data_IF_362737870661
#
_entry.id   IF_362737870661
#
_cell.length_a   1.000
_cell.length_b   1.000
_cell.length_c   1.000
_cell.angle_alpha   90.00
_cell.angle_beta   90.00
_cell.angle_gamma   90.00
#
_symmetry.space_group_name_H-M   'P 1'
#
loop_
_entity.id
_entity.type
_entity.pdbx_description
1 polymer ?
#
# COMPACT_ATOMS: atom_id res chain seq x y z
N UNK A 1 -11.86 -17.77 1.44
CA UNK A 1 -12.14 -16.87 2.35
C UNK A 1 -11.39 -16.45 3.03
N UNK A 2 -10.43 -17.52 3.40
CA UNK A 2 -9.14 -17.66 4.53
C UNK A 2 -8.59 -15.77 3.97
N UNK A 3 -8.11 -15.72 2.68
CA UNK A 3 -7.19 -14.73 2.30
C UNK A 3 -7.79 -13.17 2.92
N UNK A 4 -9.03 -13.32 2.94
CA UNK A 4 -9.85 -12.05 2.91
C UNK A 4 -10.11 -11.85 4.60
N UNK A 5 -9.64 -12.50 5.47
CA UNK A 5 -9.55 -12.75 6.83
C UNK A 5 -8.23 -11.55 7.06
N UNK A 6 -7.27 -11.86 6.12
CA UNK A 6 -6.25 -11.23 6.32
C UNK A 6 -5.99 -9.65 6.58
N UNK A 7 -7.22 -9.63 5.72
CA UNK A 7 -7.18 -7.80 5.23
C UNK A 7 -8.04 -7.45 6.56
N UNK A 8 -8.29 -7.76 7.30
CA UNK A 8 -8.84 -7.67 8.79
C UNK A 8 -7.87 -6.62 9.45
N UNK A 9 -6.64 -7.39 9.17
CA UNK A 9 -4.87 -6.77 10.33
C UNK A 9 -4.89 -5.44 9.83
N UNK A 10 -4.65 -5.35 8.27
CA UNK A 10 -3.94 -3.75 7.64
C UNK A 10 -5.36 -2.66 7.92
N UNK A 11 -6.92 -3.08 7.76
CA UNK A 11 -7.85 -2.39 7.68
C UNK A 11 -8.16 -2.00 9.43
N UNK A 12 -8.02 -2.76 10.55
CA UNK A 12 -7.93 -2.11 11.87
C UNK A 12 -6.03 -1.10 11.88
N UNK A 13 -5.62 -2.12 11.48
CA UNK A 13 -4.13 -1.01 12.00
C UNK A 13 -4.48 0.50 11.29
N UNK A 14 -4.96 0.61 9.85
CA UNK A 14 -5.84 2.36 9.99
C UNK A 14 -6.63 3.04 10.92
N UNK A 15 -7.52 1.99 10.99
CA UNK A 15 -8.24 2.57 11.97
C UNK A 15 -7.23 3.03 13.53
N UNK A 16 -6.53 2.59 13.74
CA UNK A 16 -6.10 2.78 14.67
C UNK A 16 -5.35 3.84 14.36
N UNK A 17 -4.83 4.10 13.75
CA UNK A 17 -3.77 4.86 13.25
C UNK A 17 -4.45 6.62 12.88
N UNK A 18 -5.78 6.57 12.65
CA UNK A 18 -6.48 7.58 12.31
C UNK A 18 -7.30 7.66 13.69
N UNK A 19 -7.68 6.49 14.51
CA UNK A 19 -7.70 7.05 16.19
C UNK A 19 -6.86 7.60 16.97
N UNK A 20 -5.58 7.18 16.82
CA UNK A 20 -4.39 7.84 17.44
C UNK A 20 -4.26 9.01 17.24
N UNK A 21 -4.50 9.55 15.49
CA UNK A 21 -4.22 11.24 15.57
C UNK A 21 -5.35 12.02 16.08
N UNK A 22 -6.27 11.51 15.90
CA UNK A 22 -7.86 11.93 15.91
C UNK A 22 -7.62 12.73 17.36
N UNK A 23 -6.83 11.50 18.54
CA UNK A 23 -6.42 11.88 19.77
C UNK A 23 -5.38 12.29 19.90
N UNK A 24 -4.27 11.93 19.88
CA UNK A 24 -3.41 12.40 20.01
C UNK A 24 -2.16 12.44 19.16
N UNK A 25 -2.41 13.42 17.89
CA UNK A 25 -1.41 13.26 16.84
C UNK A 25 0.00 13.42 16.84
N UNK A 26 0.45 12.49 16.28
CA UNK A 26 2.21 12.45 16.57
C UNK A 26 2.94 13.60 15.82
N UNK A 27 4.11 13.37 16.13
CA UNK A 27 5.49 14.11 15.92
C UNK A 27 5.47 14.39 14.79
N UNK A 28 5.68 15.11 13.80
CA UNK A 28 6.26 14.79 12.06
C UNK A 28 7.38 14.28 12.04
N UNK A 29 8.23 14.19 13.47
CA UNK A 29 9.58 13.30 13.07
C UNK A 29 9.27 12.17 13.46
N UNK A 30 8.35 11.72 14.40
CA UNK A 30 7.43 9.83 14.65
C UNK A 30 6.87 9.94 13.09
N UNK A 31 6.01 10.73 12.39
CA UNK A 31 5.52 10.22 11.46
C UNK A 31 6.73 9.84 10.16
N UNK A 32 7.84 10.72 10.21
CA UNK A 32 8.45 10.61 8.64
C UNK A 32 9.36 9.77 8.83
N UNK A 33 9.89 8.84 10.45
CA UNK A 33 10.66 7.42 11.19
C UNK A 33 9.58 6.33 10.25
N UNK A 34 8.26 6.21 11.10
CA UNK A 34 7.23 5.52 10.55
C UNK A 34 6.90 5.44 9.04
N UNK A 35 7.10 6.18 8.37
CA UNK A 35 6.71 6.45 6.91
C UNK A 35 7.97 5.79 6.13
N UNK A 36 9.11 6.20 6.67
CA UNK A 36 10.60 5.20 5.80
C UNK A 36 10.67 4.32 6.44
N UNK A 37 10.44 3.68 6.87
CA UNK A 37 10.16 2.11 8.22
C UNK A 37 9.47 1.72 6.86
N UNK A 38 7.93 2.02 6.92
CA UNK A 38 6.70 1.09 5.60
C UNK A 38 6.92 1.53 4.49
N UNK A 39 8.15 2.36 3.87
CA UNK A 39 8.34 2.93 2.52
C UNK A 39 9.30 1.04 2.22
N UNK A 40 10.21 1.27 3.18
CA UNK A 40 11.22 -0.05 3.00
C UNK A 40 10.58 -1.29 3.05
N UNK A 41 9.23 -1.33 3.88
CA UNK A 41 9.13 -2.96 4.48
C UNK A 41 8.31 -2.89 2.31
N UNK A 42 7.14 -1.88 2.33
CA UNK A 42 6.58 -2.00 1.08
C UNK A 42 7.60 -2.45 -0.60
N UNK A 43 8.71 -1.92 -0.17
CA UNK A 43 9.55 -1.79 -1.27
C UNK A 43 10.39 -3.47 -1.17
N UNK A 44 10.20 -3.78 0.16
CA UNK A 44 10.89 -4.58 0.18
C UNK A 44 9.71 -6.12 -0.50
N UNK A 45 8.72 -5.74 -0.28
CA UNK A 45 7.36 -6.70 -0.76
C UNK A 45 7.33 -6.92 -2.44
N UNK A 46 7.59 -5.50 -2.92
CA UNK A 46 7.61 -5.41 -4.27
C UNK A 46 8.63 -5.82 -4.83
N UNK A 47 10.04 -5.96 -4.16
CA UNK A 47 11.28 -6.85 -5.10
C UNK A 47 11.01 -8.25 -4.20
N UNK A 48 10.94 -8.52 -3.36
CA UNK A 48 11.19 -9.82 -3.53
C UNK A 48 9.28 -11.03 -3.53
N UNK A 49 8.69 -10.49 -3.22
CA UNK A 49 7.26 -11.17 -3.48
C UNK A 49 6.62 -10.92 -5.20
N UNK A 50 6.37 -9.50 -5.64
CA UNK A 50 5.80 -9.47 -6.26
C UNK A 50 6.52 -9.30 -7.98
N UNK A 51 8.08 -8.51 -7.40
CA UNK A 51 8.89 -8.93 -9.08
C UNK A 51 9.58 -10.57 -9.43
N UNK A 52 9.83 -11.41 -8.48
CA UNK A 52 9.65 -12.63 -9.12
C UNK A 52 8.40 -13.25 -9.51
N UNK A 53 7.05 -12.71 -9.27
CA UNK A 53 6.54 -13.33 -9.74
C UNK A 53 5.86 -12.84 -11.71
N UNK A 54 6.47 -11.89 -11.61
CA UNK A 54 6.46 -11.23 -13.06
C UNK A 54 7.59 -11.90 -13.96
N UNK A 55 8.72 -11.71 -13.09
CA UNK A 55 9.71 -12.84 -14.19
C UNK A 55 9.67 -14.27 -14.08
N UNK A 56 8.62 -14.94 -13.01
CA UNK A 56 8.51 -16.57 -13.20
C UNK A 56 7.49 -16.54 -14.25
N UNK A 57 6.53 -15.33 -14.33
CA UNK A 57 5.53 -15.97 -15.83
C UNK A 57 5.97 -15.71 -17.17
N UNK A 58 7.36 -15.41 -17.53
CA UNK A 58 7.77 -15.83 -18.59
C UNK A 58 7.12 -15.43 -19.78
N UNK A 59 6.59 -13.97 -19.34
CA UNK A 59 5.16 -13.61 -20.23
C UNK A 59 5.44 -11.85 -20.30
N UNK A 60 6.51 -11.66 -21.50
CA UNK A 60 6.76 -10.26 -21.78
C UNK A 60 5.85 -9.39 -21.92
N UNK A 61 5.13 -9.88 -22.72
CA UNK A 61 4.05 -9.05 -23.88
C UNK A 61 3.13 -8.46 -22.11
N UNK A 62 2.21 -9.42 -21.99
CA UNK A 62 1.78 -9.37 -20.85
C UNK A 62 2.17 -8.26 -19.86
N UNK A 63 3.47 -8.55 -19.14
CA UNK A 63 4.48 -7.91 -18.51
C UNK A 63 4.00 -6.15 -18.56
N UNK A 64 4.74 -6.10 -20.07
CA UNK A 64 4.81 -4.61 -20.37
C UNK A 64 3.14 -4.17 -20.24
N UNK A 65 2.55 -4.41 -20.96
CA UNK A 65 1.01 -4.21 -20.89
C UNK A 65 0.72 -4.06 -19.85
N UNK A 66 1.16 -4.73 -18.65
CA UNK A 66 0.53 -4.20 -17.00
C UNK A 66 1.32 -3.14 -16.55
N UNK A 67 2.46 -3.46 -17.03
CA UNK A 67 3.16 -2.40 -16.31
C UNK A 67 3.09 -0.70 -17.07
N UNK A 68 2.84 -0.36 -18.26
CA UNK A 68 2.32 0.44 -18.92
C UNK A 68 0.91 1.03 -18.31
N UNK A 69 -0.25 0.24 -17.95
CA UNK A 69 -1.44 0.15 -17.84
C UNK A 69 -1.31 0.56 -16.13
N UNK A 70 -0.56 0.48 -15.11
CA UNK A 70 -0.09 0.68 -13.81
C UNK A 70 0.86 2.36 -13.96
N UNK A 71 1.64 2.46 -14.52
CA UNK A 71 1.90 3.91 -14.99
C UNK A 71 0.91 4.58 -15.26
N UNK A 72 0.33 4.01 -16.43
CA UNK A 72 -1.29 5.47 -16.85
C UNK A 72 -1.91 5.38 -15.91
N UNK A 73 -2.45 4.17 -15.00
CA UNK A 73 -3.38 4.55 -13.52
C UNK A 73 -2.81 5.16 -12.22
N UNK A 74 -1.58 5.41 -12.20
CA UNK A 74 -0.99 6.22 -11.38
C UNK A 74 -1.04 7.47 -11.63
N UNK A 75 -0.20 8.07 -12.99
CA UNK A 75 -0.42 8.96 -13.81
C UNK A 75 -1.52 9.62 -13.43
N UNK A 76 -2.82 9.08 -13.68
CA UNK A 76 -4.20 9.57 -14.22
C UNK A 76 -4.44 9.88 -12.51
N UNK A 77 -4.15 8.76 -11.59
CA UNK A 77 -4.75 9.05 -10.11
C UNK A 77 -4.03 10.55 -9.79
N UNK A 78 -2.66 10.33 -10.25
CA UNK A 78 -2.10 11.77 -9.43
C UNK A 78 -2.90 13.25 -10.17
N UNK A 79 -3.14 12.71 -11.63
CA UNK A 79 -3.80 13.85 -11.88
C UNK A 79 -4.93 14.42 -11.46
N UNK A 80 -5.99 12.99 -11.06
CA UNK A 80 -7.29 13.22 -10.20
C UNK A 80 -7.21 14.25 -9.26
N UNK A 81 -6.01 13.79 -8.19
CA UNK A 81 -6.04 14.13 -6.98
C UNK A 81 -5.61 15.84 -7.40
N UNK A 82 -4.55 16.50 -7.86
CA UNK A 82 -4.23 17.09 -8.50
C UNK A 82 -5.69 18.46 -8.44
N UNK A 83 -6.61 17.64 -9.47
CA UNK A 83 -7.80 18.05 -9.98
C UNK A 83 -8.75 18.51 -8.89
N UNK A 84 -8.98 17.58 -8.38
CA UNK A 84 -10.43 17.68 -7.27
C UNK A 84 -10.10 18.33 -6.04
N UNK A 85 -8.55 19.05 -6.03
CA UNK A 85 -8.61 19.89 -4.60
C UNK A 85 -9.17 19.65 -3.36
N UNK A 86 -8.35 19.57 -2.31
CA UNK A 86 -8.84 19.79 -1.15
C UNK A 86 -9.49 18.25 -0.42
N UNK A 87 -10.42 18.11 0.39
CA UNK A 87 -10.43 16.69 1.16
C UNK A 87 -10.99 15.21 0.71
N UNK A 88 -12.03 16.09 -0.82
CA UNK A 88 -12.47 15.03 -1.43
C UNK A 88 -11.64 14.62 -2.22
N UNK A 89 -10.28 15.50 -3.22
CA UNK A 89 -9.67 14.50 -4.02
C UNK A 89 -8.73 13.67 -3.35
N UNK A 90 -8.15 13.92 -2.12
CA UNK A 90 -7.55 13.04 -0.96
C UNK A 90 -8.27 11.91 -0.55
N UNK A 91 -9.14 11.65 -0.24
CA UNK A 91 -10.26 10.45 0.05
C UNK A 91 -10.12 9.83 -0.92
N UNK A 92 -10.70 10.42 -2.48
CA UNK A 92 -10.70 10.06 -3.36
C UNK A 92 -9.20 9.10 -4.01
N UNK A 93 -8.52 9.70 -3.89
CA UNK A 93 -6.67 8.66 -4.58
C UNK A 93 -6.73 7.70 -3.24
N UNK A 94 -6.87 7.95 -2.22
CA UNK A 94 -6.43 6.88 -1.05
C UNK A 94 -7.52 5.67 -1.36
N UNK A 95 -8.50 6.09 -1.62
CA UNK A 95 -9.75 4.78 -1.77
C UNK A 95 -9.42 4.06 -2.86
N UNK A 96 -8.93 4.61 -3.91
CA UNK A 96 -8.38 4.21 -5.21
C UNK A 96 -7.13 3.39 -4.89
N UNK A 97 -5.99 4.04 -4.29
CA UNK A 97 -4.70 3.52 -3.96
C UNK A 97 -5.18 2.01 -3.25
N UNK A 98 -5.86 2.71 -2.08
CA UNK A 98 -5.95 1.39 -1.32
C UNK A 98 -6.62 0.17 -2.01
N UNK A 99 -7.57 0.38 -2.71
CA UNK A 99 -8.37 -0.65 -3.35
C UNK A 99 -6.93 -1.32 -4.64
N UNK A 100 -6.55 -0.46 -4.86
CA UNK A 100 -5.60 -1.12 -5.73
C UNK A 100 -4.20 -2.24 -4.95
N UNK A 101 -4.19 -1.73 -3.42
CA UNK A 101 -3.25 -2.50 -2.16
C UNK A 101 -3.82 -3.89 -2.27
N UNK A 102 -5.27 -3.83 -1.80
CA UNK A 102 -6.08 -4.83 -2.03
C UNK A 102 -6.06 -5.84 -3.11
N UNK A 103 -6.11 -4.99 -4.38
CA UNK A 103 -6.15 -6.12 -5.53
C UNK A 103 -4.74 -6.43 -5.84
N UNK A 104 -3.64 -6.32 -5.35
CA UNK A 104 -2.40 -6.78 -5.32
C UNK A 104 -2.26 -8.17 -4.02
N UNK A 105 -2.74 -7.67 -3.37
CA UNK A 105 -2.95 -8.41 -2.41
C UNK A 105 -3.61 -9.72 -2.40
N UNK A 106 -4.96 -9.89 -2.85
CA UNK A 106 -5.68 -10.70 -3.72
C UNK A 106 -5.12 -11.47 -4.70
N UNK A 107 -4.17 -10.85 -5.69
CA UNK A 107 -3.29 -11.57 -5.87
C UNK A 107 -2.22 -12.27 -5.62
N UNK A 108 -1.93 -11.96 -4.87
CA UNK A 108 -0.04 -12.52 -3.96
C UNK A 108 -0.49 -13.87 -3.02
N UNK A 109 -1.93 -13.69 -2.49
CA UNK A 109 -2.61 -14.82 -2.00
C UNK A 109 -3.23 -16.21 -3.05
N UNK A 110 -3.39 -15.80 -4.49
CA UNK A 110 -3.55 -16.73 -5.54
C UNK A 110 -2.15 -17.40 -6.16
N UNK A 111 -1.24 -16.84 -6.10
CA UNK A 111 0.66 -17.44 -5.76
C UNK A 111 0.63 -18.09 -4.68
N UNK A 112 0.56 -17.81 -3.63
CA UNK A 112 0.82 -18.78 -2.38
C UNK A 112 0.20 -18.25 -1.37
N UNK A 113 0.16 -18.62 0.26
CA UNK A 113 -0.23 -18.26 1.68
C UNK A 113 1.01 -17.10 2.05
N UNK A 114 2.14 -17.81 1.53
CA UNK A 114 3.28 -16.97 2.37
C UNK A 114 3.55 -15.82 1.81
N UNK A 115 3.52 -15.58 0.65
CA UNK A 115 3.12 -14.50 -0.15
C UNK A 115 2.22 -13.04 0.22
N UNK A 116 1.11 -13.83 0.41
CA UNK A 116 -0.25 -13.15 0.47
C UNK A 116 -0.14 -12.71 1.92
N UNK A 117 0.40 -13.20 3.00
CA UNK A 117 0.71 -13.00 4.54
C UNK A 117 2.00 -12.12 4.52
N UNK A 118 3.22 -12.15 3.64
CA UNK A 118 4.32 -10.98 3.60
C UNK A 118 3.66 -9.69 3.61
N UNK A 119 2.69 -9.79 2.31
CA UNK A 119 2.01 -8.46 1.74
C UNK A 119 1.31 -7.83 2.72
N UNK A 120 0.54 -8.69 3.42
CA UNK A 120 -0.71 -8.78 4.17
C UNK A 120 0.38 -7.29 5.30
N UNK A 121 1.48 -7.96 5.84
CA UNK A 121 2.51 -7.38 7.05
C UNK A 121 3.00 -5.66 6.38
N UNK A 122 3.47 -5.93 5.06
CA UNK A 122 4.09 -4.62 4.69
C UNK A 122 2.27 -3.51 3.91
N UNK A 123 1.56 -4.19 3.75
CA UNK A 123 0.11 -3.22 3.69
C UNK A 123 -0.17 -2.87 5.68
N UNK A 124 -0.02 -3.93 6.29
CA UNK A 124 -0.66 -3.24 7.74
C UNK A 124 0.33 -1.84 8.14
N UNK A 125 1.29 -1.91 7.67
CA UNK A 125 2.37 -0.88 8.74
C UNK A 125 1.89 0.82 7.23
N UNK A 126 1.67 0.12 5.75
CA UNK A 126 1.05 1.20 5.18
C UNK A 126 -0.14 1.89 5.65
N UNK A 127 -0.88 1.41 6.30
CA UNK A 127 -2.52 1.50 6.25
C UNK A 127 -2.46 2.06 7.46
N UNK A 128 -1.35 1.50 8.98
CA UNK A 128 -1.04 2.33 9.64
C UNK A 128 -1.16 3.70 9.42
N UNK A 129 -0.17 3.69 8.43
CA UNK A 129 0.54 5.56 8.50
C UNK A 129 -0.74 5.80 7.43
N UNK A 130 -1.07 5.54 6.30
CA UNK A 130 -2.59 6.05 6.03
C UNK A 130 -2.96 6.67 7.21
N UNK A 131 -3.67 5.98 8.02
CA UNK A 131 -4.49 6.40 9.08
C UNK A 131 -4.05 7.64 9.71
N UNK A 132 -2.57 7.28 10.44
CA UNK A 132 -1.93 8.62 10.86
C UNK A 132 -2.13 9.91 9.78
N UNK A 133 -1.90 9.93 8.62
CA UNK A 133 -1.70 11.02 7.90
C UNK A 133 -3.01 11.52 7.30
N UNK A 134 -4.37 10.76 7.40
CA UNK A 134 -5.68 11.14 6.98
C UNK A 134 -6.11 12.05 7.73
N UNK A 135 -5.98 12.08 9.12
CA UNK A 135 -6.23 12.64 9.99
C UNK A 135 -5.39 13.70 10.03
N UNK A 136 -4.52 14.61 9.99
CA UNK A 136 -3.67 15.81 9.63
C UNK A 136 -4.51 16.55 8.48
N UNK A 137 -4.53 15.86 7.30
CA UNK A 137 -5.05 16.09 6.16
C UNK A 137 -6.82 17.14 6.41
N UNK A 138 -7.20 16.56 6.87
CA UNK A 138 -8.51 17.20 7.43
C UNK A 138 -8.64 18.42 8.63
N UNK A 139 -7.64 18.73 9.37
CA UNK A 139 -7.36 19.75 10.00
C UNK A 139 -8.30 19.45 11.50
N UNK A 140 -8.78 20.18 12.30
CA UNK A 140 -9.23 20.04 13.57
C UNK A 140 -10.57 19.84 13.18
N UNK A 141 -11.34 18.91 12.29
CA UNK A 141 -12.59 18.36 11.99
C UNK A 141 -12.94 17.59 13.31
N UNK A 142 -14.60 16.81 13.61
CA UNK A 142 -15.16 16.03 14.09
C UNK A 142 -14.34 14.55 14.19
N UNK A 143 -13.46 14.41 15.67
CA UNK A 143 -13.01 13.39 15.73
C UNK A 143 -13.42 12.09 15.07
N UNK A 144 -15.00 11.80 14.83
CA UNK A 144 -15.62 11.15 14.34
C UNK A 144 -15.63 10.77 12.97
N UNK A 145 -15.69 12.31 11.97
CA UNK A 145 -15.22 11.97 11.15
C UNK A 145 -14.15 12.12 10.09
N UNK A 146 -12.99 11.79 11.06
CA UNK A 146 -11.52 11.84 11.06
C UNK A 146 -11.50 9.75 10.94
N UNK A 147 -12.38 9.30 11.61
CA UNK A 147 -12.47 7.88 11.80
C UNK A 147 -13.39 7.06 10.91
N UNK A 148 -14.76 7.80 10.65
CA UNK A 148 -15.52 7.63 9.75
C UNK A 148 -14.35 7.83 8.18
N UNK A 149 -14.01 8.65 7.48
CA UNK A 149 -13.21 8.56 6.56
C UNK A 149 -12.14 7.48 6.32
N UNK A 150 -11.49 7.19 7.32
CA UNK A 150 -10.21 6.36 7.67
C UNK A 150 -11.08 4.93 7.11
N UNK A 151 -12.31 4.91 7.77
CA UNK A 151 -13.04 3.53 7.76
C UNK A 151 -12.79 3.31 6.52
N UNK A 152 -13.98 4.54 5.57
CA UNK A 152 -14.16 4.58 4.41
C UNK A 152 -13.03 4.32 3.11
N UNK A 153 -11.69 4.90 3.75
CA UNK A 153 -10.63 4.10 2.55
C UNK A 153 -10.55 3.08 2.91
N UNK A 154 -10.06 2.35 4.17
CA UNK A 154 -9.59 1.04 4.92
C UNK A 154 -10.42 0.12 4.37
N UNK A 155 -11.60 0.69 4.17
CA UNK A 155 -12.96 -0.77 3.47
C UNK A 155 -12.47 -0.88 2.13
N UNK A 156 -11.91 0.02 1.33
CA UNK A 156 -11.55 -0.20 -0.04
C UNK A 156 -10.77 -1.25 -0.37
N UNK A 157 -9.85 -1.72 0.67
CA UNK A 157 -8.61 -2.80 0.36
C UNK A 157 -9.26 -4.80 0.80
N UNK A 158 -10.56 -4.67 1.31
CA UNK A 158 -11.28 -5.90 1.21
C UNK A 158 -11.90 -6.04 0.39
N UNK A 159 -12.86 -5.01 -0.67
CA UNK A 159 -12.80 -4.70 -1.90
C UNK A 159 -11.98 -5.37 -2.76
N UNK A 160 -10.73 -4.72 -3.06
CA UNK A 160 -10.07 -4.92 -3.70
C UNK A 160 -9.03 -6.28 -3.40
N UNK A 161 -9.22 -7.04 -2.82
CA UNK A 161 -8.51 -8.06 -2.44
C UNK A 161 -9.43 -9.07 -2.91
N UNK A 162 -11.00 -9.23 -2.74
CA UNK A 162 -11.83 -9.87 -3.18
C UNK A 162 -11.39 -10.03 -5.06
N UNK A 163 -11.27 -8.95 -5.15
CA UNK A 163 -11.45 -8.17 -7.05
C UNK A 163 -10.54 -9.05 -7.84
N UNK A 164 -8.92 -9.25 -6.86
CA UNK A 164 -7.74 -9.80 -6.50
C UNK A 164 -7.85 -11.75 -6.98
N UNK A 165 -8.45 -11.54 -5.70
CA UNK A 165 -8.75 -13.28 -5.77
C UNK A 165 -9.59 -13.94 -6.72
N UNK A 166 -10.05 -13.04 -7.40
CA UNK A 166 -11.26 -13.45 -8.50
C UNK A 166 -10.70 -13.45 -10.02
N UNK A 167 -9.47 -13.56 -10.11
CA UNK A 167 -8.51 -13.27 -11.37
C UNK A 167 -7.89 -14.91 -11.16
N UNK A 168 -8.17 -15.96 -10.11
CA UNK A 168 -7.11 -17.02 -9.75
C UNK A 168 -7.93 -18.02 -11.04
N UNK A 169 -9.10 -17.69 -12.06
CA UNK A 169 -9.54 -18.67 -12.89
C UNK A 169 -8.69 -18.20 -14.61
N UNK A 170 -7.85 -16.96 -14.41
CA UNK A 170 -6.94 -16.75 -15.63
C UNK A 170 -5.59 -17.52 -15.67
N UNK A 171 -5.04 -17.59 -17.15
CA UNK A 171 -4.19 -18.31 -17.33
C UNK A 171 -2.84 -17.42 -16.53
N UNK A 172 -1.35 -18.54 -16.17
CA UNK A 172 -0.32 -17.73 -15.22
C UNK A 172 -0.03 -16.51 -16.53
N UNK A 173 0.05 -16.47 -17.65
CA UNK A 173 0.65 -15.58 -18.78
C UNK A 173 -0.48 -14.23 -18.62
N UNK A 174 -1.25 -14.13 -18.22
CA UNK A 174 -2.41 -12.86 -18.12
C UNK A 174 -2.27 -12.73 -16.85
N UNK A 175 -1.87 -13.07 -15.52
CA UNK A 175 -1.69 -12.83 -14.34
C UNK A 175 0.05 -12.33 -14.27
N UNK A 176 0.65 -12.91 -15.08
CA UNK A 176 2.14 -12.29 -15.07
C UNK A 176 2.03 -10.23 -15.66
N UNK A 177 0.54 -10.27 -16.38
CA UNK A 177 0.94 -8.57 -16.69
C UNK A 177 -0.08 -8.05 -15.27
N UNK A 178 -1.35 -8.54 -14.63
CA UNK A 178 -1.40 -8.27 -13.02
C UNK A 178 -0.67 -7.86 -12.19
N UNK A 179 0.01 -8.95 -12.31
CA UNK A 179 1.23 -8.71 -10.98
C UNK A 179 2.56 -7.52 -11.87
N UNK A 180 2.66 -7.07 -12.92
CA UNK A 180 3.56 -5.85 -13.59
C UNK A 180 2.59 -4.77 -13.20
N UNK A 181 1.50 -4.98 -13.48
CA UNK A 181 0.84 -3.51 -12.88
C UNK A 181 0.77 -3.33 -11.49
N UNK A 182 0.78 -4.70 -10.62
CA UNK A 182 0.47 -4.23 -8.91
C UNK A 182 2.12 -3.76 -8.61
N UNK A 183 3.01 -4.38 -9.04
CA UNK A 183 4.38 -4.11 -9.10
C UNK A 183 4.92 -2.49 -9.39
N UNK A 184 3.94 -2.07 -10.59
CA UNK A 184 4.16 -0.74 -10.61
C UNK A 184 3.47 0.36 -9.75
N UNK A 185 2.14 -0.02 -9.12
CA UNK A 185 1.52 0.67 -8.15
C UNK A 185 2.09 0.57 -7.05
N UNK A 186 2.80 -0.55 -6.39
CA UNK A 186 3.46 -0.54 -5.26
C UNK A 186 5.02 0.37 -5.23
N UNK A 187 5.87 0.22 -6.29
CA UNK A 187 6.66 0.95 -6.69
C UNK A 187 5.99 2.75 -6.46
N UNK A 188 5.11 3.13 -7.08
CA UNK A 188 4.44 4.24 -7.28
C UNK A 188 4.36 4.67 -5.95
N UNK A 189 3.46 3.65 -4.87
CA UNK A 189 3.20 4.12 -3.49
C UNK A 189 4.84 4.56 -2.75
N UNK A 190 5.72 3.73 -2.96
CA UNK A 190 7.12 3.83 -2.22
C UNK A 190 7.26 4.99 -2.83
N UNK A 191 7.41 5.50 -3.81
CA UNK A 191 8.37 6.52 -4.22
C UNK A 191 7.99 7.83 -4.10
N UNK A 192 6.19 7.98 -4.68
CA UNK A 192 5.59 9.15 -5.20
C UNK A 192 4.99 9.52 -3.90
N UNK A 193 4.66 8.50 -3.15
CA UNK A 193 3.59 8.70 -1.50
C UNK A 193 4.55 8.58 -0.30
N UNK A 194 5.01 7.07 -0.04
CA UNK A 194 5.46 7.33 1.40
C UNK A 194 6.97 8.24 1.37
N UNK A 195 7.65 8.13 0.60
CA UNK A 195 9.09 8.62 0.77
C UNK A 195 8.94 10.45 0.71
N UNK A 196 8.12 10.29 -0.80
CA UNK A 196 7.57 11.86 -0.72
C UNK A 196 7.21 12.50 0.30
N UNK A 197 6.00 12.22 1.11
CA UNK A 197 6.07 12.74 2.20
C UNK A 197 6.87 12.87 4.15
N UNK A 198 7.24 11.17 3.56
CA UNK A 198 9.05 11.32 4.43
C UNK A 198 9.57 12.59 4.50
N UNK A 199 9.91 12.60 2.99
CA UNK A 199 11.19 13.55 2.76
C UNK A 199 10.19 15.18 2.80
N UNK A 200 9.09 15.30 3.45
CA UNK A 200 8.61 16.97 3.93
C UNK A 200 9.81 17.05 5.57
N UNK A 201 10.34 16.30 5.99
CA UNK A 201 11.12 16.55 6.88
C UNK A 201 12.69 16.25 6.25
N UNK A 202 13.66 16.94 7.06
CA UNK A 202 14.88 16.46 6.72
C UNK A 202 15.42 15.47 7.29
N UNK A 203 16.17 14.72 6.21
CA UNK A 203 16.44 13.08 6.27
C UNK A 203 17.63 13.00 7.85
N UNK A 204 17.86 12.35 8.64
CA UNK A 204 18.09 12.18 9.66
C UNK A 204 18.88 10.27 9.29
N UNK A 205 20.17 10.12 10.23
CA UNK A 205 20.61 8.82 9.99
C UNK A 205 19.44 7.95 10.73
N UNK A 206 18.34 8.25 11.79
CA UNK A 206 17.34 7.64 11.93
C UNK A 206 15.99 7.00 10.72
N UNK A 207 15.75 8.11 10.38
CA UNK A 207 15.07 7.97 8.89
C UNK A 207 15.54 7.05 8.17
N UNK A 208 16.90 6.59 7.89
CA UNK A 208 17.67 6.20 6.65
C UNK A 208 17.79 4.85 7.45
N UNK A 209 18.19 4.43 8.86
CA UNK A 209 18.16 3.33 9.18
C UNK A 209 16.90 2.90 9.41
N UNK A 210 15.61 3.40 9.30
CA UNK A 210 14.62 2.47 9.16
C UNK A 210 13.89 2.39 7.97
N UNK A 211 14.03 3.26 6.78
CA UNK A 211 13.81 2.50 5.65
C UNK A 211 14.44 1.06 5.31
N UNK A 212 16.03 1.15 5.32
CA UNK A 212 16.50 -0.28 5.65
C UNK A 212 16.15 -1.47 6.65
N UNK A 213 15.62 -0.71 7.87
CA UNK A 213 15.43 -1.18 8.40
C UNK A 213 13.60 -2.20 8.20
N UNK A 214 13.11 -1.58 8.12
CA UNK A 214 12.44 -2.51 7.14
C UNK A 214 12.22 -3.33 5.78
N UNK A 215 12.90 -3.06 5.02
CA UNK A 215 13.27 -3.53 3.55
C UNK A 215 14.06 -4.99 3.95
N UNK A 216 15.47 -4.67 4.91
CA UNK A 216 15.67 -5.79 5.93
C UNK A 216 15.27 -6.51 6.31
N UNK A 217 14.34 -6.23 7.00
CA UNK A 217 13.46 -6.98 8.22
C UNK A 217 12.13 -7.83 7.34
N UNK A 218 11.62 -7.31 6.14
CA UNK A 218 10.90 -8.44 5.48
C UNK A 218 11.23 -9.10 4.65
N UNK A 219 12.58 -9.15 4.23
CA UNK A 219 13.59 -9.81 3.34
C UNK A 219 13.99 -11.16 4.44
N UNK A 220 14.39 -10.86 5.88
CA UNK A 220 14.70 -11.77 6.81
C UNK A 220 13.84 -12.49 6.94
N UNK A 221 12.00 -12.09 7.16
CA UNK A 221 11.10 -12.52 7.58
C UNK A 221 10.52 -13.53 6.63
N UNK A 222 10.87 -13.48 5.14
CA UNK A 222 10.21 -14.12 4.66
C UNK A 222 11.58 -15.55 4.22
N UNK A 223 12.64 -14.76 4.66
CA UNK A 223 13.57 -16.26 4.84
C UNK A 223 13.23 -17.24 5.90
N UNK A 224 12.47 -16.73 7.00
CA UNK A 224 12.01 -17.89 8.14
C UNK A 224 10.42 -18.42 7.81
N UNK A 225 10.19 -17.94 6.59
CA UNK A 225 8.52 -18.25 6.76
C UNK A 225 8.87 -19.51 5.59
#
# INVERSE_FOLDING_TARGET
LTALLYTIVPVLAALLGGAMTAFYPPSAWLRSVVQHLAAGVVFSAAAVEILPDVMNAHAPLPALIGSVLGVAAMVLLQSADNRLRGPIGLTFASVVDVFIDGFVLGLSFLHGARQGLLLTIALTLELLFLGLSVAAGFGRGSKVGVIAITACVAFALPIGAAAGLSMGGLSPHILGGFYAFGLIALLYLVTEELLKEAHQMKDTAVTLIAFFAGFVGLMFLDQLL
#
